data_IF_318832210879
#
_entry.id   IF_318832210879
#
_cell.length_a   1.000
_cell.length_b   1.000
_cell.length_c   1.000
_cell.angle_alpha   90.00
_cell.angle_beta   90.00
_cell.angle_gamma   90.00
#
_symmetry.space_group_name_H-M   'P 1'
#
loop_
_entity.id
_entity.type
_entity.pdbx_description
1 polymer ?
#
# COMPACT_ATOMS: atom_id res chain seq x y z
N UNK A 1 -70.98 23.08 57.15
CA UNK A 1 -71.25 22.35 55.70
C UNK A 1 -70.27 21.66 54.33
N UNK A 2 -70.29 21.12 53.72
CA UNK A 2 -69.03 20.25 53.04
C UNK A 2 -68.92 21.07 51.57
N UNK A 3 -67.90 21.75 51.52
CA UNK A 3 -66.58 22.67 50.97
C UNK A 3 -65.67 22.34 51.08
N UNK A 4 -64.77 21.17 51.10
CA UNK A 4 -63.52 21.35 51.66
C UNK A 4 -63.11 19.72 51.27
N UNK A 5 -63.29 19.46 49.89
CA UNK A 5 -62.31 17.69 49.93
C UNK A 5 -62.32 17.58 48.29
N UNK A 6 -62.69 18.70 47.56
CA UNK A 6 -62.36 18.15 46.08
C UNK A 6 -61.10 18.89 45.66
N UNK A 7 -60.63 19.78 46.37
CA UNK A 7 -59.80 20.36 45.41
C UNK A 7 -57.89 19.85 46.11
N UNK A 8 -58.17 19.09 47.17
CA UNK A 8 -56.83 18.56 47.61
C UNK A 8 -56.26 17.12 46.86
N UNK A 9 -57.76 16.39 46.44
CA UNK A 9 -57.53 15.08 45.58
C UNK A 9 -57.17 15.80 44.23
N UNK A 10 -57.35 16.74 43.47
CA UNK A 10 -57.50 17.03 42.46
C UNK A 10 -55.51 17.31 42.56
N UNK A 11 -55.23 17.87 43.19
CA UNK A 11 -54.02 18.75 43.37
C UNK A 11 -52.84 17.52 43.71
N UNK A 12 -53.13 16.40 44.45
CA UNK A 12 -52.57 15.18 44.80
C UNK A 12 -52.31 14.26 43.24
N UNK A 13 -53.40 14.26 42.59
CA UNK A 13 -53.00 13.61 41.56
C UNK A 13 -52.43 14.28 40.41
N UNK A 14 -52.14 15.78 40.21
CA UNK A 14 -51.43 16.36 39.01
C UNK A 14 -49.91 16.43 39.51
N UNK A 15 -49.82 16.51 40.82
CA UNK A 15 -48.38 16.40 41.51
C UNK A 15 -47.79 14.79 41.12
N UNK A 16 -48.76 13.41 41.24
CA UNK A 16 -48.53 12.56 40.95
C UNK A 16 -48.27 12.32 39.27
N UNK A 17 -49.14 13.22 38.40
CA UNK A 17 -48.75 12.95 36.93
C UNK A 17 -47.69 13.85 36.51
N UNK A 18 -47.33 14.92 37.33
CA UNK A 18 -45.82 15.51 36.83
C UNK A 18 -44.92 14.98 37.06
N UNK A 19 -44.67 14.77 38.24
CA UNK A 19 -42.89 13.18 38.95
C UNK A 19 -42.91 12.07 38.03
N UNK A 20 -44.24 11.46 37.80
CA UNK A 20 -44.58 10.36 36.59
C UNK A 20 -43.79 10.64 35.27
N UNK A 21 -44.30 11.94 34.99
CA UNK A 21 -44.09 12.74 33.50
C UNK A 21 -42.25 12.58 33.33
N UNK A 22 -41.85 14.21 34.49
CA UNK A 22 -40.55 13.76 34.70
C UNK A 22 -39.80 12.54 34.61
N UNK A 23 -40.08 11.51 35.66
CA UNK A 23 -39.06 10.24 35.69
C UNK A 23 -38.95 9.85 34.47
N UNK A 24 -40.46 9.40 34.09
CA UNK A 24 -40.49 8.71 32.04
C UNK A 24 -39.27 9.64 31.58
N UNK A 25 -39.49 11.07 31.44
CA UNK A 25 -38.34 11.84 30.15
C UNK A 25 -37.02 11.43 31.42
N UNK A 26 -36.86 11.44 32.46
CA UNK A 26 -35.39 11.00 32.66
C UNK A 26 -34.93 9.74 32.33
N UNK A 27 -35.96 8.59 32.21
CA UNK A 27 -35.41 7.70 32.05
C UNK A 27 -34.82 6.99 30.64
N UNK A 28 -36.17 8.39 30.05
CA UNK A 28 -35.78 7.92 28.17
C UNK A 28 -34.72 8.69 27.91
N UNK A 29 -33.79 10.18 28.82
CA UNK A 29 -32.73 10.50 28.32
C UNK A 29 -31.84 10.08 28.53
N UNK A 30 -32.08 9.15 29.85
CA UNK A 30 -30.75 8.20 30.09
C UNK A 30 -30.51 6.53 29.11
N UNK A 31 -31.71 6.28 28.87
CA UNK A 31 -31.70 5.41 27.63
C UNK A 31 -31.28 5.80 26.09
N UNK A 32 -31.22 7.33 26.01
CA UNK A 32 -31.19 7.43 24.76
C UNK A 32 -29.21 8.14 25.04
N UNK A 33 -28.74 8.63 26.01
CA UNK A 33 -27.55 8.33 26.52
C UNK A 33 -26.70 7.19 26.13
N UNK A 34 -26.99 6.45 27.02
CA UNK A 34 -27.31 4.99 26.62
C UNK A 34 -26.38 4.48 25.35
N UNK A 35 -27.72 4.69 24.80
CA UNK A 35 -27.62 4.04 23.34
C UNK A 35 -26.76 5.11 22.16
N UNK A 36 -26.72 6.26 22.46
CA UNK A 36 -25.73 7.23 22.03
C UNK A 36 -24.17 6.92 22.34
N UNK A 37 -23.97 6.49 23.68
CA UNK A 37 -22.80 6.21 24.12
C UNK A 37 -22.41 4.59 23.95
N UNK A 38 -23.40 3.92 23.48
CA UNK A 38 -22.93 2.22 22.88
C UNK A 38 -22.46 2.49 21.72
N UNK A 39 -23.37 3.91 20.52
CA UNK A 39 -23.19 3.96 19.10
C UNK A 39 -21.47 4.47 19.14
N UNK A 40 -20.97 5.42 19.73
CA UNK A 40 -19.97 5.73 20.07
C UNK A 40 -18.51 4.54 20.34
N UNK A 41 -19.06 3.37 20.92
CA UNK A 41 -18.30 2.36 21.14
C UNK A 41 -18.33 1.18 20.11
N UNK A 42 -18.30 2.00 18.96
CA UNK A 42 -17.58 1.00 17.51
C UNK A 42 -16.62 1.24 18.18
N UNK A 43 -15.89 -0.28 18.65
CA UNK A 43 -14.58 -0.71 18.72
C UNK A 43 -13.76 0.02 17.37
N UNK A 44 -13.02 1.06 17.60
CA UNK A 44 -12.06 1.55 16.71
C UNK A 44 -10.96 0.42 16.46
N UNK A 45 -11.85 -0.26 15.60
CA UNK A 45 -11.26 -1.89 15.20
C UNK A 45 -9.49 -1.41 14.56
N UNK A 46 -8.72 -1.76 15.45
CA UNK A 46 -7.35 -0.66 14.89
C UNK A 46 -6.73 -1.38 13.85
N UNK A 47 -6.89 -0.62 12.58
CA UNK A 47 -7.13 -1.16 11.42
C UNK A 47 -5.71 -1.80 11.53
N UNK A 48 -5.76 -3.11 10.89
CA UNK A 48 -4.52 -3.94 10.89
C UNK A 48 -3.52 -3.09 9.67
N UNK A 49 -2.71 -2.59 10.42
CA UNK A 49 -1.25 -1.99 9.60
C UNK A 49 -0.65 -3.60 8.43
N UNK A 50 -0.83 -2.68 7.31
CA UNK A 50 0.03 -3.85 5.94
C UNK A 50 1.42 -3.87 6.68
N UNK A 51 1.91 -4.76 6.71
CA UNK A 51 3.71 -5.47 6.81
C UNK A 51 3.79 -6.21 5.67
N UNK A 52 4.24 -5.74 4.57
CA UNK A 52 4.53 -6.13 2.99
C UNK A 52 6.06 -6.08 3.11
N UNK A 53 6.32 -7.18 2.50
CA UNK A 53 7.69 -8.05 2.84
C UNK A 53 8.57 -8.53 0.93
N UNK A 54 9.01 -7.47 0.96
CA UNK A 54 10.10 -7.68 -0.56
C UNK A 54 10.49 -9.03 -0.33
N UNK A 55 10.41 -9.97 -1.05
CA UNK A 55 11.66 -11.42 -0.58
C UNK A 55 12.52 -12.24 -2.17
N UNK A 56 13.34 -11.77 -2.43
CA UNK A 56 14.26 -12.09 -3.17
C UNK A 56 15.43 -13.55 -2.18
N UNK A 57 15.25 -13.83 -1.28
CA UNK A 57 16.20 -14.80 -0.76
C UNK A 57 15.82 -15.86 -1.23
N UNK A 58 16.64 -17.08 -0.71
CA UNK A 58 16.69 -18.70 -0.99
C UNK A 58 15.59 -19.16 -0.91
N UNK A 59 15.30 -20.76 -1.22
CA UNK A 59 14.05 -21.61 -1.24
C UNK A 59 14.35 -21.81 0.11
N UNK A 60 15.63 -22.24 0.65
CA UNK A 60 16.18 -22.19 2.02
C UNK A 60 15.96 -21.83 3.57
N UNK A 61 15.91 -20.29 3.03
CA UNK A 61 16.00 -19.28 4.02
C UNK A 61 14.53 -19.15 4.00
N UNK A 62 14.11 -18.89 3.21
CA UNK A 62 11.87 -18.59 3.57
C UNK A 62 11.50 -19.57 5.21
N UNK A 63 12.13 -21.18 5.27
CA UNK A 63 11.60 -21.42 6.63
C UNK A 63 11.81 -20.75 7.67
N UNK A 64 13.03 -19.92 7.26
CA UNK A 64 12.72 -19.12 8.68
C UNK A 64 11.92 -18.30 9.46
N UNK A 65 11.26 -17.49 8.48
CA UNK A 65 10.22 -16.49 8.64
C UNK A 65 8.94 -17.49 8.98
N UNK A 66 8.48 -16.42 10.50
CA UNK A 66 7.08 -16.58 10.63
C UNK A 66 6.18 -15.65 9.70
N UNK A 67 5.04 -16.42 9.05
CA UNK A 67 4.50 -16.22 8.20
C UNK A 67 3.26 -15.04 8.70
N UNK A 68 3.10 -15.03 10.00
CA UNK A 68 2.13 -14.25 11.30
C UNK A 68 2.61 -13.01 11.40
N UNK A 69 4.20 -12.70 11.00
CA UNK A 69 4.44 -11.42 11.10
C UNK A 69 4.23 -10.52 10.19
N UNK A 70 3.58 -11.69 8.71
CA UNK A 70 3.15 -10.13 7.79
C UNK A 70 1.92 -10.61 7.18
N UNK A 71 1.80 -9.49 6.15
CA UNK A 71 0.52 -9.08 6.02
C UNK A 71 0.21 -9.88 4.12
N UNK A 72 1.31 -9.16 3.83
CA UNK A 72 1.28 -9.45 2.50
C UNK A 72 3.20 -9.68 2.49
N UNK A 73 3.21 -11.35 1.55
CA UNK A 73 5.18 -11.29 0.88
C UNK A 73 5.01 -11.29 -0.79
N UNK A 74 5.64 -10.34 -1.57
CA UNK A 74 6.09 -10.32 -2.70
C UNK A 74 7.36 -11.00 -2.82
N UNK A 75 6.73 -11.95 -3.56
CA UNK A 75 8.30 -13.08 -4.79
C UNK A 75 8.90 -11.88 -5.61
N UNK A 76 10.22 -11.52 -5.37
CA UNK A 76 11.44 -10.96 -6.63
C UNK A 76 12.17 -11.43 -7.16
N UNK A 77 12.72 -11.54 -8.38
CA UNK A 77 11.35 -11.11 -9.24
C UNK A 77 11.07 -12.08 -10.46
N UNK A 78 9.84 -11.57 -11.27
CA UNK A 78 9.87 -12.25 -12.13
C UNK A 78 10.44 -11.12 -13.46
N UNK A 79 10.34 -11.51 -14.74
CA UNK A 79 11.06 -10.70 -15.64
C UNK A 79 10.14 -10.93 -16.68
N UNK A 80 10.34 -9.81 -17.90
CA UNK A 80 9.72 -10.01 -19.24
C UNK A 80 10.67 -10.78 -20.19
N UNK A 81 9.98 -11.86 -20.89
CA UNK A 81 10.36 -12.24 -21.89
C UNK A 81 8.95 -12.21 -23.03
N UNK A 82 9.33 -11.55 -23.87
CA UNK A 82 8.68 -10.53 -24.99
C UNK A 82 8.06 -9.81 -24.14
N UNK A 83 6.69 -10.19 -24.43
CA UNK A 83 5.71 -9.54 -23.75
C UNK A 83 5.43 -9.93 -22.26
N UNK A 84 5.65 -11.50 -22.01
CA UNK A 84 5.14 -12.56 -21.00
C UNK A 84 5.61 -12.03 -19.67
N UNK A 85 5.10 -11.68 -18.22
CA UNK A 85 5.82 -12.41 -17.32
C UNK A 85 6.01 -13.57 -17.60
N UNK A 86 7.52 -13.78 -17.39
CA UNK A 86 8.36 -15.17 -16.87
C UNK A 86 8.69 -15.41 -15.57
N UNK A 87 8.70 -16.77 -14.70
CA UNK A 87 9.94 -16.60 -13.59
C UNK A 87 11.14 -17.22 -14.33
N UNK A 88 12.22 -17.31 -13.85
CA UNK A 88 13.63 -17.58 -14.43
C UNK A 88 14.48 -19.33 -14.15
N UNK A 89 12.98 -19.75 -13.47
CA UNK A 89 13.05 -21.31 -13.67
C UNK A 89 12.65 -22.18 -12.45
N UNK A 90 12.66 -23.32 -12.38
CA UNK A 90 12.15 -24.14 -11.10
C UNK A 90 12.40 -24.09 -10.04
N UNK A 91 13.77 -23.05 -9.71
CA UNK A 91 13.50 -22.85 -7.97
C UNK A 91 12.96 -21.69 -7.46
N UNK A 92 12.68 -20.78 -8.85
CA UNK A 92 11.18 -19.62 -8.22
C UNK A 92 10.10 -20.10 -8.29
N UNK A 93 9.75 -21.32 -9.03
CA UNK A 93 8.82 -21.95 -8.86
C UNK A 93 8.55 -22.80 -8.15
N UNK A 94 9.34 -23.26 -7.48
CA UNK A 94 9.69 -23.97 -6.13
C UNK A 94 9.52 -23.09 -4.60
N UNK A 95 10.07 -22.11 -5.06
CA UNK A 95 9.58 -21.05 -3.83
C UNK A 95 8.47 -20.52 -3.66
N UNK A 96 7.48 -19.94 -4.94
CA UNK A 96 6.69 -19.01 -5.09
C UNK A 96 6.11 -20.41 -4.44
N UNK A 97 5.59 -21.89 -4.47
CA UNK A 97 4.62 -22.37 -4.38
C UNK A 97 4.87 -22.91 -2.45
N UNK A 98 6.15 -22.18 -2.21
CA UNK A 98 6.64 -22.74 -0.78
C UNK A 98 6.14 -20.99 0.32
N UNK A 99 6.06 -20.09 -0.88
CA UNK A 99 5.55 -19.10 -0.20
C UNK A 99 4.24 -19.18 0.21
N UNK A 100 2.88 -19.40 -0.81
CA UNK A 100 1.46 -19.77 -0.78
C UNK A 100 1.74 -20.96 -0.09
N UNK A 101 1.97 -22.00 0.12
CA UNK A 101 1.90 -22.60 0.97
C UNK A 101 1.75 -22.02 2.96
N UNK A 102 2.28 -20.75 3.07
CA UNK A 102 2.59 -20.32 4.84
C UNK A 102 1.33 -19.21 4.72
N UNK A 103 0.46 -19.89 3.79
CA UNK A 103 -0.89 -19.74 4.05
C UNK A 103 -1.84 -20.54 5.05
N UNK A 104 -0.71 -21.36 4.63
CA UNK A 104 -1.23 -22.68 6.25
C UNK A 104 -0.88 -22.33 7.38
N UNK A 105 -0.49 -21.28 7.93
CA UNK A 105 -0.17 -20.55 9.04
C UNK A 105 -0.47 -19.43 9.14
N UNK A 106 -0.80 -18.71 8.25
CA UNK A 106 -1.61 -17.54 8.40
C UNK A 106 -2.87 -17.41 6.80
N UNK A 107 -3.97 -17.41 7.39
CA UNK A 107 -4.78 -17.27 6.09
C UNK A 107 -4.91 -16.17 5.67
N UNK A 108 -4.66 -15.13 6.35
CA UNK A 108 -5.16 -14.32 5.86
C UNK A 108 -3.47 -13.35 4.43
N UNK A 109 -2.51 -14.22 4.84
CA UNK A 109 -1.41 -13.93 4.17
C UNK A 109 -1.97 -13.56 2.78
N UNK A 110 -1.33 -12.45 2.17
CA UNK A 110 -1.45 -12.33 0.47
C UNK A 110 0.20 -12.85 0.05
N UNK A 111 0.24 -13.37 -1.16
CA UNK A 111 1.17 -14.10 -1.49
C UNK A 111 1.39 -13.12 -3.23
N UNK A 112 2.05 -12.16 -3.31
CA UNK A 112 1.90 -11.70 -4.89
C UNK A 112 3.52 -12.10 -5.48
N UNK A 113 3.08 -12.09 -7.10
CA UNK A 113 4.33 -11.77 -7.66
C UNK A 113 4.82 -10.17 -8.03
N UNK A 114 6.28 -10.12 -8.40
CA UNK A 114 6.68 -9.02 -8.70
C UNK A 114 7.53 -9.12 -10.19
N UNK A 115 6.74 -8.06 -10.69
CA UNK A 115 8.05 -7.89 -12.25
C UNK A 115 8.76 -6.44 -11.62
N UNK A 116 9.65 -6.85 -12.19
CA UNK A 116 11.07 -6.11 -11.96
C UNK A 116 11.83 -5.47 -11.22
N UNK A 117 12.32 -4.31 -10.41
CA UNK A 117 13.45 -4.77 -9.23
C UNK A 117 14.21 -3.51 -10.31
N UNK A 118 15.03 -3.16 -9.81
CA UNK A 118 16.33 -1.84 -10.64
C UNK A 118 17.41 -3.48 -11.45
N UNK A 119 17.25 -2.96 -12.59
CA UNK A 119 17.94 -3.72 -14.02
C UNK A 119 17.14 -4.34 -14.13
N UNK A 120 15.41 -4.81 -14.04
CA UNK A 120 14.96 -5.88 -14.06
C UNK A 120 13.72 -5.78 -14.92
N UNK A 121 13.59 -4.36 -15.67
CA UNK A 121 12.41 -3.90 -16.44
C UNK A 121 13.15 -3.15 -17.40
N UNK A 122 14.07 -4.01 -18.27
CA UNK A 122 14.90 -3.17 -19.11
C UNK A 122 13.94 -2.79 -20.32
N UNK A 123 13.02 -3.76 -20.99
CA UNK A 123 11.90 -3.56 -21.98
C UNK A 123 10.70 -3.27 -21.70
N UNK A 124 10.53 -2.68 -20.32
CA UNK A 124 8.81 -2.07 -20.18
C UNK A 124 8.36 -1.11 -20.58
N UNK A 125 9.29 -0.38 -21.20
CA UNK A 125 8.99 0.89 -21.71
C UNK A 125 8.22 0.51 -23.60
N UNK A 126 9.28 -0.34 -23.93
CA UNK A 126 8.63 -0.67 -25.44
C UNK A 126 7.42 -1.82 -25.11
N UNK A 127 6.97 -2.70 -24.01
CA UNK A 127 6.29 -3.26 -24.12
C UNK A 127 4.93 -2.92 -23.76
N UNK A 128 5.25 -2.24 -22.52
CA UNK A 128 3.68 -1.30 -21.98
C UNK A 128 3.52 -0.14 -23.06
N UNK A 129 4.11 0.08 -23.99
CA UNK A 129 4.04 1.02 -25.31
C UNK A 129 3.42 0.83 -25.91
N UNK A 130 2.79 -0.38 -26.23
CA UNK A 130 1.56 -1.07 -27.06
C UNK A 130 0.79 -1.57 -26.21
N UNK A 131 -0.65 -1.33 -27.29
CA UNK A 131 -1.88 -2.14 -26.26
C UNK A 131 -1.54 -3.69 -26.44
N UNK A 132 -1.23 -4.06 -27.11
CA UNK A 132 -0.66 -5.81 -26.81
C UNK A 132 0.41 -6.11 -26.50
N UNK A 133 1.56 -5.60 -25.94
CA UNK A 133 2.37 -6.14 -24.83
C UNK A 133 1.83 -5.54 -23.43
N UNK A 134 0.69 -4.78 -23.23
CA UNK A 134 0.46 -4.72 -22.15
C UNK A 134 -0.67 -5.62 -21.75
N UNK A 135 -2.17 -6.22 -22.80
CA UNK A 135 -2.46 -7.50 -22.88
C UNK A 135 -1.80 -8.76 -22.85
N UNK A 136 -0.85 -8.70 -23.50
CA UNK A 136 0.23 -10.35 -23.05
C UNK A 136 0.57 -10.09 -22.21
N UNK A 137 1.28 -9.42 -21.78
CA UNK A 137 1.60 -9.32 -20.01
C UNK A 137 0.56 -9.31 -18.93
N UNK A 138 -0.57 -9.27 -19.33
CA UNK A 138 -1.63 -8.95 -18.49
C UNK A 138 -2.24 -10.52 -18.19
N UNK A 139 -2.53 -10.97 -19.57
CA UNK A 139 -2.65 -12.02 -20.12
C UNK A 139 -2.08 -13.38 -19.25
N UNK A 140 -0.81 -12.99 -19.04
CA UNK A 140 0.22 -13.56 -18.37
C UNK A 140 0.16 -13.61 -17.15
N UNK A 141 0.57 -12.78 -16.42
CA UNK A 141 -0.04 -12.33 -15.00
C UNK A 141 -1.23 -13.36 -13.94
N UNK A 142 -2.48 -12.82 -14.94
CA UNK A 142 -3.70 -13.95 -14.85
C UNK A 142 -3.42 -15.19 -14.29
N UNK A 143 -2.59 -15.67 -15.79
CA UNK A 143 -2.60 -17.70 -16.03
C UNK A 143 -1.26 -17.59 -14.64
N UNK A 144 -0.38 -16.94 -14.83
CA UNK A 144 0.54 -17.44 -13.13
C UNK A 144 0.25 -17.19 -11.62
N UNK A 145 -0.91 -16.21 -11.53
CA UNK A 145 -1.68 -16.39 -10.43
C UNK A 145 -2.67 -17.03 -10.29
N UNK A 146 -3.10 -17.72 -11.41
CA UNK A 146 -4.22 -19.22 -11.18
C UNK A 146 -3.16 -20.37 -10.83
N UNK A 147 -2.19 -20.39 -11.66
CA UNK A 147 -1.75 -21.51 -11.82
C UNK A 147 -1.16 -21.90 -10.14
N UNK A 148 -0.82 -20.53 -9.40
CA UNK A 148 0.27 -20.82 -8.25
C UNK A 148 -0.90 -20.46 -7.04
N UNK A 149 -1.61 -20.17 -7.09
CA UNK A 149 -2.58 -19.44 -6.45
C UNK A 149 -2.27 -18.70 -5.45
N UNK A 150 -1.99 -17.59 -6.04
CA UNK A 150 -0.87 -15.84 -5.76
C UNK A 150 -2.50 -15.35 -5.93
N UNK A 151 -1.95 -14.32 -4.89
CA UNK A 151 -2.86 -13.29 -4.57
C UNK A 151 -2.79 -11.77 -5.79
N UNK A 152 -2.26 -11.63 -6.24
CA UNK A 152 -2.08 -10.66 -7.49
C UNK A 152 -0.76 -10.40 -7.64
N UNK A 153 -0.33 -9.35 -8.22
CA UNK A 153 0.86 -8.77 -8.43
C UNK A 153 1.38 -7.68 -8.07
N UNK A 154 2.78 -7.25 -7.85
CA UNK A 154 3.43 -5.75 -7.78
C UNK A 154 3.99 -5.66 -8.76
N UNK A 155 4.20 -4.29 -9.25
CA UNK A 155 5.31 -3.93 -10.66
C UNK A 155 6.21 -2.98 -10.08
N UNK A 156 7.37 -3.21 -10.05
CA UNK A 156 8.93 -2.26 -9.43
C UNK A 156 9.48 -1.92 -10.92
N UNK A 157 8.57 -0.93 -11.57
CA UNK A 157 9.11 -0.56 -12.41
C UNK A 157 9.85 0.70 -12.46
N UNK A 158 11.61 0.67 -12.80
CA UNK A 158 12.43 1.93 -12.47
C UNK A 158 13.23 2.56 -13.79
N UNK A 159 12.49 3.44 -13.64
CA UNK A 159 11.34 4.33 -13.47
C UNK A 159 10.42 4.43 -15.16
N UNK A 160 9.11 4.74 -14.78
CA UNK A 160 8.53 5.30 -16.20
C UNK A 160 8.93 6.49 -16.35
N UNK A 161 8.90 7.10 -17.29
CA UNK A 161 9.28 8.45 -17.75
C UNK A 161 10.07 9.18 -17.32
N UNK A 162 11.07 8.43 -16.62
CA UNK A 162 12.02 9.36 -16.27
C UNK A 162 13.14 8.44 -16.07
N UNK A 163 14.67 8.54 -16.18
CA UNK A 163 15.71 7.52 -16.02
C UNK A 163 15.99 6.74 -14.77
N UNK A 164 15.78 5.64 -15.14
CA UNK A 164 16.13 4.26 -14.02
C UNK A 164 17.57 4.00 -14.23
N UNK A 165 17.64 2.54 -14.65
CA UNK A 165 19.07 1.63 -14.81
C UNK A 165 19.66 2.29 -15.96
N UNK A 166 20.55 2.48 -15.80
CA UNK A 166 21.29 3.12 -16.94
C UNK A 166 21.43 1.81 -18.19
N UNK A 167 20.64 2.83 -19.41
CA UNK A 167 20.66 2.10 -20.26
C UNK A 167 19.19 1.41 -20.76
N UNK A 168 18.61 1.95 -19.39
CA UNK A 168 16.73 1.22 -20.07
C UNK A 168 16.04 2.46 -20.14
N UNK A 169 15.55 2.25 -21.91
CA UNK A 169 14.11 3.51 -22.50
C UNK A 169 13.73 3.88 -21.63
N UNK A 170 13.16 4.64 -21.59
CA UNK A 170 11.95 5.47 -20.80
C UNK A 170 11.46 6.90 -22.31
N UNK A 171 10.61 6.98 -21.64
CA UNK A 171 9.33 8.24 -22.60
C UNK A 171 8.49 8.79 -21.87
N UNK A 172 7.98 10.07 -22.17
CA UNK A 172 6.78 10.67 -21.40
C UNK A 172 5.55 10.17 -21.59
N UNK A 173 5.42 9.18 -22.55
CA UNK A 173 3.98 8.47 -22.56
C UNK A 173 3.83 6.85 -21.59
N UNK A 174 5.02 6.72 -21.45
CA UNK A 174 4.83 5.93 -19.98
C UNK A 174 4.62 5.94 -19.20
N UNK A 175 4.03 7.43 -18.60
CA UNK A 175 3.18 7.68 -17.79
C UNK A 175 1.52 7.27 -18.32
N UNK A 176 1.07 7.67 -19.22
CA UNK A 176 -0.05 6.53 -19.66
C UNK A 176 -0.47 5.69 -19.75
N UNK A 177 0.84 4.94 -20.54
CA UNK A 177 0.96 3.68 -20.91
C UNK A 177 0.93 2.57 -19.16
N UNK A 178 1.54 3.46 -17.84
CA UNK A 178 1.02 2.95 -16.59
C UNK A 178 0.22 2.70 -16.25
N UNK A 179 -0.43 3.71 -16.51
CA UNK A 179 -1.99 3.93 -15.86
C UNK A 179 -3.17 2.82 -16.60
N UNK A 180 -2.42 2.68 -18.06
CA UNK A 180 -3.53 2.11 -19.07
C UNK A 180 -2.98 0.65 -18.15
N UNK A 181 -1.55 -0.15 -18.06
CA UNK A 181 -1.66 -1.06 -17.89
C UNK A 181 -2.03 -1.76 -16.53
N UNK A 182 -2.27 -0.55 -15.76
CA UNK A 182 -3.07 -0.60 -14.11
C UNK A 182 -4.48 -1.20 -14.29
N UNK A 183 -4.92 -0.11 -15.53
CA UNK A 183 -6.55 -0.92 -16.00
C UNK A 183 -6.68 -2.05 -16.07
N UNK A 184 -5.95 -2.43 -17.10
CA UNK A 184 -6.16 -3.47 -17.70
C UNK A 184 -6.06 -4.88 -16.42
N UNK A 185 -4.88 -4.63 -16.00
CA UNK A 185 -4.76 -6.15 -14.48
C UNK A 185 -5.69 -5.51 -13.56
N UNK A 186 -6.36 -4.48 -13.35
CA UNK A 186 -7.48 -4.47 -12.52
C UNK A 186 -8.88 -5.06 -13.09
N UNK A 187 -8.95 -4.98 -14.35
CA UNK A 187 -10.15 -5.60 -14.92
C UNK A 187 -10.01 -6.76 -15.08
N UNK A 188 -8.85 -8.04 -15.56
CA UNK A 188 -8.47 -9.24 -16.29
C UNK A 188 -8.82 -9.29 -13.98
N UNK A 189 -7.70 -9.27 -13.12
CA UNK A 189 -7.44 -9.96 -12.33
C UNK A 189 -9.11 -9.70 -11.46
N UNK A 190 -9.19 -8.70 -11.34
CA UNK A 190 -10.90 -8.20 -10.81
C UNK A 190 -10.60 -7.56 -9.30
N UNK A 191 -11.57 -7.73 -8.10
CA UNK A 191 -11.52 -6.55 -7.08
C UNK A 191 -10.87 -7.27 -6.20
N UNK A 192 -10.88 -8.70 -5.96
CA UNK A 192 -10.55 -9.44 -5.24
C UNK A 192 -8.38 -9.41 -4.88
N UNK A 193 -8.28 -9.46 -6.25
CA UNK A 193 -6.56 -9.44 -6.38
C UNK A 193 -6.09 -8.55 -5.89
N UNK A 194 -4.91 -8.40 -5.10
CA UNK A 194 -4.12 -7.13 -4.76
C UNK A 194 -2.90 -6.77 -5.47
N UNK A 195 -3.32 -5.54 -6.26
CA UNK A 195 -2.06 -4.95 -6.81
C UNK A 195 -1.50 -3.53 -6.11
N UNK A 196 -0.46 -3.83 -6.12
CA UNK A 196 0.67 -2.89 -5.82
C UNK A 196 1.79 -2.35 -6.67
N UNK A 197 2.39 -0.91 -6.44
CA UNK A 197 3.29 -1.04 -7.70
C UNK A 197 4.76 -0.65 -6.51
N UNK A 198 6.03 -0.47 -6.71
CA UNK A 198 7.05 0.51 -6.29
C UNK A 198 6.98 1.59 -6.64
N UNK A 199 7.15 2.32 -5.98
CA UNK A 199 7.65 4.08 -6.29
C UNK A 199 8.52 5.08 -5.35
N UNK A 200 9.60 5.41 -6.55
CA UNK A 200 10.59 5.89 -6.49
C UNK A 200 10.41 7.37 -5.21
N UNK A 201 10.78 6.99 -4.09
CA UNK A 201 10.68 7.78 -2.79
C UNK A 201 11.05 9.07 -2.95
N UNK A 202 11.24 9.70 -4.08
CA UNK A 202 12.22 11.32 -4.51
C UNK A 202 11.14 11.97 -5.54
N UNK A 203 10.96 13.40 -5.36
CA UNK A 203 10.05 13.80 -6.08
C UNK A 203 10.16 13.95 -7.31
N UNK A 204 11.26 14.33 -7.86
CA UNK A 204 11.18 13.85 -9.62
C UNK A 204 10.14 12.36 -10.11
N UNK A 205 10.20 11.30 -9.37
CA UNK A 205 9.45 10.56 -9.60
C UNK A 205 8.02 10.64 -9.30
N UNK A 206 7.89 11.39 -8.04
CA UNK A 206 6.65 11.72 -7.74
C UNK A 206 5.75 12.63 -8.57
N UNK A 207 6.48 13.61 -9.51
CA UNK A 207 5.95 14.62 -9.98
C UNK A 207 5.86 13.81 -11.24
N UNK A 208 6.63 13.49 -11.76
CA UNK A 208 6.82 12.92 -13.11
C UNK A 208 6.61 11.65 -13.75
N UNK A 209 7.11 10.72 -13.15
CA UNK A 209 6.14 8.97 -13.24
C UNK A 209 4.62 8.60 -12.62
N UNK A 210 4.02 9.28 -12.15
CA UNK A 210 2.76 8.44 -11.94
C UNK A 210 1.63 9.96 -12.63
N UNK A 211 0.68 9.29 -13.16
CA UNK A 211 -1.06 9.95 -12.60
C UNK A 211 -1.51 9.62 -11.56
N UNK A 212 -0.89 9.87 -10.26
CA UNK A 212 -1.74 9.43 -9.21
C UNK A 212 -3.41 9.49 -9.11
N UNK A 213 -3.63 10.24 -9.12
CA UNK A 213 -5.63 10.49 -9.38
C UNK A 213 -5.74 9.10 -10.16
N UNK A 214 -5.26 9.17 -10.83
CA UNK A 214 -5.91 7.87 -12.12
C UNK A 214 -5.53 6.54 -11.19
N UNK A 215 -4.74 6.19 -10.97
CA UNK A 215 -3.99 5.27 -10.72
C UNK A 215 -4.53 4.68 -9.00
N UNK A 216 -4.16 5.44 -8.35
CA UNK A 216 -4.82 5.11 -6.57
C UNK A 216 -6.07 4.27 -6.58
N UNK A 217 -6.91 4.59 -7.46
CA UNK A 217 -8.36 3.78 -7.49
C UNK A 217 -8.18 2.19 -8.25
N UNK A 218 -6.78 2.20 -8.85
CA UNK A 218 -6.69 0.76 -9.39
C UNK A 218 -6.07 -0.16 -8.89
N UNK A 219 -5.17 0.73 -7.81
CA UNK A 219 -4.11 -0.38 -6.97
C UNK A 219 -5.02 -0.43 -5.39
N UNK A 220 -4.30 -1.03 -4.63
CA UNK A 220 -4.49 -1.29 -3.05
C UNK A 220 -3.40 -0.80 -2.59
N UNK A 221 -2.01 -0.78 -3.07
CA UNK A 221 -1.30 -0.16 -1.93
C UNK A 221 0.01 0.64 -3.06
N UNK A 222 0.57 1.63 -2.49
CA UNK A 222 2.29 2.03 -3.38
C UNK A 222 3.22 1.66 -2.48
N UNK A 223 4.06 1.30 -3.00
CA UNK A 223 5.45 1.09 -1.75
C UNK A 223 6.44 1.80 -2.06
N UNK A 224 6.26 2.61 -1.29
CA UNK A 224 7.58 3.66 -1.53
C UNK A 224 8.76 3.45 -1.16
N UNK A 225 9.20 3.62 -1.79
CA UNK A 225 11.22 3.06 -1.82
C UNK A 225 11.42 4.45 -1.07
N UNK A 226 11.66 4.82 0.26
CA UNK A 226 11.67 5.74 0.63
C UNK A 226 13.18 5.60 1.27
N UNK A 227 14.54 5.12 0.34
CA UNK A 227 15.84 4.46 0.70
C UNK A 227 16.39 4.91 -0.95
N UNK A 228 17.97 4.45 -0.70
CA UNK A 228 18.48 5.08 -1.70
C UNK A 228 18.78 6.65 -2.48
N UNK A 229 17.83 7.56 -1.32
CA UNK A 229 17.94 9.07 -1.74
C UNK A 229 18.86 9.72 -1.85
N UNK A 230 19.99 9.54 -1.21
CA UNK A 230 21.42 9.85 -1.29
C UNK A 230 22.07 8.08 -2.09
N UNK A 231 22.83 7.94 -3.16
CA UNK A 231 22.96 6.59 -3.47
C UNK A 231 24.44 6.73 -4.15
N UNK A 232 24.73 5.29 -4.83
CA UNK A 232 25.67 5.24 -5.89
C UNK A 232 26.09 6.40 -6.88
N UNK A 233 25.10 6.63 -7.13
CA UNK A 233 25.24 7.62 -8.29
C UNK A 233 25.29 9.78 -7.91
N UNK A 234 24.81 9.48 -6.27
CA UNK A 234 24.98 11.05 -6.09
C UNK A 234 26.53 11.61 -5.76
N UNK A 235 27.21 12.82 -6.14
CA UNK A 235 27.94 13.09 -6.12
C UNK A 235 28.47 14.14 -4.14
N UNK A 236 27.50 13.98 -3.44
CA UNK A 236 27.94 14.28 -2.07
C UNK A 236 27.39 12.79 -1.34
N UNK A 237 27.90 13.07 -0.28
CA UNK A 237 27.77 11.74 1.10
C UNK A 237 26.13 12.35 1.46
N UNK A 238 25.00 11.63 2.21
CA UNK A 238 23.83 11.88 2.56
C UNK A 238 23.29 10.56 3.11
N UNK A 239 22.39 10.80 3.93
CA UNK A 239 21.64 9.42 4.51
C UNK A 239 20.96 9.05 3.47
N UNK A 240 20.82 7.92 3.18
CA UNK A 240 20.01 7.10 1.65
C UNK A 240 18.76 6.62 2.57
N UNK A 241 18.09 6.72 3.46
CA UNK A 241 16.79 6.60 3.98
C UNK A 241 16.33 7.80 5.51
N UNK A 242 16.78 9.16 4.83
CA UNK A 242 16.03 10.26 5.61
C UNK A 242 14.98 10.07 5.60
N UNK A 243 14.85 9.96 7.53
CA UNK A 243 12.98 10.35 7.68
C UNK A 243 12.62 11.81 7.27
N UNK A 244 13.68 12.83 7.86
CA UNK A 244 13.30 14.03 7.56
C UNK A 244 14.26 14.67 6.70
N UNK A 245 13.61 16.17 5.89
CA UNK A 245 14.52 16.35 5.17
C UNK A 245 15.47 17.49 6.03
N UNK A 246 16.68 17.84 5.58
CA UNK A 246 17.46 18.75 5.98
C UNK A 246 17.72 20.23 4.68
N UNK A 247 18.61 21.21 5.52
CA UNK A 247 18.68 22.23 4.43
C UNK A 247 19.69 21.72 3.03
N UNK A 248 20.20 20.93 3.61
CA UNK A 248 21.57 20.21 2.62
C UNK A 248 20.97 19.03 2.06
N UNK A 249 20.09 18.40 2.16
CA UNK A 249 19.03 17.01 1.45
C UNK A 249 17.60 16.75 1.52
N UNK A 250 16.95 17.51 0.16
CA UNK A 250 15.73 18.02 0.58
C UNK A 250 14.65 16.10 0.64
N UNK A 251 15.83 15.43 -0.14
CA UNK A 251 14.80 13.76 -0.16
C UNK A 251 14.62 13.26 1.09
N UNK A 252 13.43 13.05 1.45
CA UNK A 252 13.03 12.00 3.09
C UNK A 252 12.14 11.22 2.69
N UNK A 253 11.71 10.21 3.96
CA UNK A 253 10.61 9.94 3.75
C UNK A 253 9.67 10.57 3.77
N UNK A 254 9.50 11.06 5.13
CA UNK A 254 8.58 12.76 5.55
C UNK A 254 8.10 13.82 4.31
N UNK A 255 9.08 14.30 3.25
CA UNK A 255 9.08 14.71 2.24
C UNK A 255 7.76 13.81 0.60
N UNK A 256 8.78 12.78 0.95
CA UNK A 256 7.69 12.00 0.05
C UNK A 256 6.45 11.84 0.76
N UNK A 257 5.95 11.31 1.47
CA UNK A 257 5.15 10.80 2.29
C UNK A 257 3.87 12.31 2.07
N UNK A 258 4.18 13.76 2.35
CA UNK A 258 3.62 15.32 2.65
C UNK A 258 3.53 15.18 0.64
N UNK A 259 4.27 15.22 0.08
CA UNK A 259 3.94 15.50 -1.33
C UNK A 259 2.68 14.50 -2.24
N UNK A 260 2.74 13.73 -1.13
CA UNK A 260 1.86 12.37 -1.96
C UNK A 260 0.64 13.00 -1.28
N UNK A 261 0.32 12.98 0.07
CA UNK A 261 -1.07 13.66 0.48
C UNK A 261 -1.46 14.68 -0.34
N UNK A 262 -0.55 16.03 -0.90
CA UNK A 262 -0.69 16.96 -1.23
C UNK A 262 -1.28 16.99 -2.75
N UNK A 263 -0.78 15.73 -3.24
CA UNK A 263 -1.63 15.44 -4.07
C UNK A 263 -2.78 14.51 -4.35
N UNK A 264 -3.37 14.08 -2.80
CA UNK A 264 -4.79 13.58 -2.53
C UNK A 264 -4.32 11.80 -3.00
N UNK A 265 -3.02 11.32 -2.89
CA UNK A 265 -2.94 10.12 -2.39
C UNK A 265 -3.27 9.64 -1.31
N UNK A 266 -4.44 8.16 -0.68
CA UNK A 266 -4.78 8.20 0.23
C UNK A 266 -3.86 7.66 1.64
N UNK A 267 -3.49 8.05 2.80
CA UNK A 267 -2.59 7.63 3.71
C UNK A 267 -2.60 6.19 3.58
N UNK A 268 -3.86 5.58 4.06
CA UNK A 268 -4.31 4.26 4.14
C UNK A 268 -3.71 3.22 3.31
N UNK A 269 -2.98 3.70 1.88
CA UNK A 269 -2.72 3.17 0.24
C UNK A 269 -1.07 3.19 0.37
N UNK A 270 -0.35 4.07 1.01
CA UNK A 270 1.16 4.51 1.00
C UNK A 270 1.62 3.25 1.81
N UNK A 271 3.06 2.64 1.76
CA UNK A 271 3.47 1.54 2.46
C UNK A 271 4.78 2.66 2.62
N UNK A 272 5.64 2.78 3.51
CA UNK A 272 6.89 2.98 4.16
C UNK A 272 8.12 2.21 3.78
N UNK A 273 9.03 2.14 2.68
CA UNK A 273 9.84 1.60 2.62
C UNK A 273 11.09 1.55 3.44
N UNK A 274 11.51 0.42 4.38
CA UNK A 274 12.34 -0.18 5.02
C UNK A 274 13.29 -0.57 4.38
N UNK A 275 14.64 -0.16 4.66
CA UNK A 275 16.04 -0.56 4.27
C UNK A 275 16.26 -1.61 4.49
N UNK A 276 16.60 -2.46 4.25
CA UNK A 276 17.61 -4.47 5.39
C UNK A 276 19.03 -4.04 4.94
N UNK A 277 19.64 -2.75 4.50
CA UNK A 277 21.41 -2.70 3.62
C UNK A 277 21.48 -1.17 3.79
N UNK A 278 22.86 -1.32 4.12
CA UNK A 278 23.21 0.27 4.43
C UNK A 278 24.39 0.67 2.92
N UNK A 279 24.43 1.90 3.40
CA UNK A 279 25.72 2.59 1.99
C UNK A 279 26.69 3.28 2.58
N UNK A 280 28.22 2.74 2.01
CA UNK A 280 29.15 2.95 2.74
C UNK A 280 30.09 4.62 1.77
N UNK A 281 30.32 5.41 2.28
CA UNK A 281 31.32 6.02 1.14
C UNK A 281 32.60 6.01 1.78
N UNK A 282 33.34 5.70 0.92
CA UNK A 282 35.20 5.77 1.24
C UNK A 282 35.86 6.92 0.14
N UNK A 283 37.27 7.54 0.72
CA UNK A 283 37.95 8.61 0.08
C UNK A 283 36.82 9.70 0.00
N UNK A 284 36.27 9.76 0.92
CA UNK A 284 35.25 11.15 1.15
C UNK A 284 35.82 12.47 1.29
N UNK A 285 35.94 13.82 0.91
CA UNK A 285 36.50 15.10 1.49
C UNK A 285 35.97 15.54 1.75
N UNK A 286 36.11 15.68 3.57
CA UNK A 286 35.73 16.59 4.03
C UNK A 286 34.97 18.18 3.61
N UNK A 287 35.36 19.13 2.83
CA UNK A 287 34.60 20.15 2.10
C UNK A 287 33.51 19.72 1.21
N UNK A 288 32.92 18.01 0.50
CA UNK A 288 31.59 17.32 0.42
C UNK A 288 31.04 16.83 1.19
N UNK A 289 31.07 17.47 2.56
CA UNK A 289 29.75 16.15 3.79
C UNK A 289 28.64 17.32 4.11
#
# INVERSE_FOLDING_TARGET
MIIFNTALLISLDLNHAQTSFIMHNRIIGLCLLFVLGFAHLQEASAQKKAVIAYYSGSLAAIDSFNAKNFTHIIYCFGRLNGNDLKLRGEKDTLLIKKMVAMKKQNKDLKVLLSLGGWGGCAPCSEVFGTEKGREDFVASVKSLTDYFGSDGIDLDWEYPTIQGFPGHRFVPEDKQNFTELLRLLRKELGKKSTITFAAGGFQKFIEQSVDWKSVMPLVDYVNLMTYDLVGGYSTVTGHHTALYSTEKQKESTDNCVSNLLNMGVPSKKMIVGAAFYARTWEGVSPENN
#
